data_IF_201442020730
#
_entry.id   IF_201442020730
#
_cell.length_a   1.000
_cell.length_b   1.000
_cell.length_c   1.000
_cell.angle_alpha   90.00
_cell.angle_beta   90.00
_cell.angle_gamma   90.00
#
_symmetry.space_group_name_H-M   'P 1'
#
loop_
_entity.id
_entity.type
_entity.pdbx_description
1 polymer ?
#
# COMPACT_ATOMS: atom_id res chain seq x y z
N UNK A 1 64.36 -5.48 -15.73
CA UNK A 1 63.29 -4.15 -15.41
C UNK A 1 62.34 -4.80 -15.56
N UNK A 2 61.57 -5.12 -14.05
CA UNK A 2 60.15 -5.29 -13.59
C UNK A 2 59.55 -4.37 -13.38
N UNK A 3 58.25 -4.05 -14.80
CA UNK A 3 57.13 -2.65 -14.58
C UNK A 3 56.68 -2.87 -15.38
N UNK A 4 55.62 -3.74 -15.45
CA UNK A 4 54.65 -4.48 -16.44
C UNK A 4 53.22 -5.17 -15.85
N UNK A 5 52.86 -5.31 -13.94
CA UNK A 5 51.68 -6.13 -13.67
C UNK A 5 51.47 -5.30 -12.80
N UNK A 6 50.97 -4.02 -12.69
CA UNK A 6 50.23 -3.15 -11.85
C UNK A 6 49.21 -2.39 -12.14
N UNK A 7 48.31 -2.47 -12.70
CA UNK A 7 47.14 -1.63 -13.24
C UNK A 7 45.84 -2.42 -13.88
N UNK A 8 45.70 -3.70 -12.80
CA UNK A 8 44.23 -4.20 -13.42
C UNK A 8 43.42 -4.98 -12.03
N UNK A 9 44.15 -4.28 -11.16
CA UNK A 9 43.57 -4.76 -9.81
C UNK A 9 42.66 -3.42 -8.94
N UNK A 10 42.27 -2.98 -9.42
CA UNK A 10 40.79 -1.87 -8.72
C UNK A 10 39.59 -1.50 -9.68
N UNK A 11 39.35 -2.97 -10.31
CA UNK A 11 37.67 -2.64 -10.38
C UNK A 11 36.79 -3.38 -9.99
N UNK A 12 37.32 -4.58 -9.19
CA UNK A 12 36.11 -5.74 -7.97
C UNK A 12 36.65 -5.68 -6.77
N UNK A 13 35.33 -4.34 -6.60
CA UNK A 13 34.96 -4.66 -4.79
C UNK A 13 34.12 -3.21 -4.74
N UNK A 14 33.41 -2.74 -6.12
CA UNK A 14 31.95 -2.26 -4.99
C UNK A 14 30.67 -3.46 -4.80
N UNK A 15 31.31 -4.17 -3.94
CA UNK A 15 30.08 -4.90 -3.50
C UNK A 15 28.89 -3.98 -2.93
N UNK A 16 27.89 -3.70 -3.95
CA UNK A 16 26.65 -3.40 -3.34
C UNK A 16 26.61 -3.61 -2.08
N UNK A 17 26.46 -2.76 -0.86
CA UNK A 17 25.81 -3.11 0.11
C UNK A 17 24.74 -3.00 -0.16
N UNK A 18 23.67 -3.91 -0.44
CA UNK A 18 22.63 -4.35 -0.59
C UNK A 18 22.16 -4.06 1.09
N UNK A 19 22.12 -2.50 1.41
CA UNK A 19 21.25 -2.60 2.15
C UNK A 19 19.78 -3.60 2.76
N UNK A 20 19.64 -4.33 3.69
CA UNK A 20 18.36 -5.03 3.96
C UNK A 20 17.30 -3.86 4.41
N UNK A 21 17.43 -3.05 3.88
CA UNK A 21 16.46 -1.43 4.00
C UNK A 21 15.23 -1.85 5.21
N UNK A 22 14.52 -1.51 5.57
CA UNK A 22 13.92 -1.76 6.94
C UNK A 22 12.41 -1.71 6.04
N UNK A 23 11.29 -1.97 6.07
CA UNK A 23 10.23 -2.13 5.83
C UNK A 23 10.33 -1.09 4.20
N UNK A 24 9.85 -2.00 3.36
CA UNK A 24 10.14 -1.29 1.92
C UNK A 24 9.70 -0.45 1.79
N UNK A 25 9.77 0.39 0.57
CA UNK A 25 8.96 2.02 0.23
C UNK A 25 7.46 1.55 -0.06
N UNK A 26 6.36 2.07 0.52
CA UNK A 26 5.34 2.14 0.20
C UNK A 26 4.28 2.31 -1.00
N UNK A 27 5.16 1.72 -1.99
CA UNK A 27 5.15 1.33 -3.92
C UNK A 27 3.22 1.81 -4.11
N UNK A 28 2.50 1.67 -3.03
CA UNK A 28 1.33 1.62 -3.37
C UNK A 28 0.70 3.08 -3.24
N UNK A 29 1.60 4.23 -2.70
CA UNK A 29 1.60 5.58 -2.34
C UNK A 29 1.20 6.11 -3.48
N UNK A 30 -0.22 7.12 -3.72
CA UNK A 30 -0.52 7.87 -4.78
C UNK A 30 -1.01 6.62 -5.75
N UNK A 31 -1.03 5.67 -5.65
CA UNK A 31 -1.19 5.23 -6.63
C UNK A 31 -2.87 4.70 -6.98
N UNK A 32 -3.61 4.94 -8.16
CA UNK A 32 -5.39 5.02 -8.12
C UNK A 32 -5.30 3.62 -7.92
N UNK A 33 -6.71 3.40 -7.59
CA UNK A 33 -7.46 1.82 -7.32
C UNK A 33 -8.46 2.38 -7.54
N UNK A 34 -9.50 0.94 -8.30
CA UNK A 34 -11.24 0.85 -8.37
C UNK A 34 -11.78 0.22 -7.46
N UNK A 35 -12.77 0.72 -7.15
CA UNK A 35 -13.47 0.30 -5.59
C UNK A 35 -14.87 -0.26 -6.28
N UNK A 36 -15.43 -1.86 -6.25
CA UNK A 36 -16.40 -2.48 -6.15
C UNK A 36 -17.09 -3.19 -5.10
N UNK A 37 -18.18 -2.57 -4.91
CA UNK A 37 -19.07 -1.34 -5.34
C UNK A 37 -18.49 -0.34 -4.93
N UNK A 38 -18.97 0.71 -5.09
CA UNK A 38 -18.36 2.40 -5.20
C UNK A 38 -18.96 2.59 -3.29
N UNK A 39 -17.82 3.13 -2.87
CA UNK A 39 -18.19 3.32 -1.61
C UNK A 39 -19.76 4.25 -1.02
N UNK A 40 -21.04 3.66 -0.25
CA UNK A 40 -21.88 3.93 0.26
C UNK A 40 -22.05 4.34 1.46
N UNK A 41 -21.45 4.62 2.35
CA UNK A 41 -21.56 5.03 3.71
C UNK A 41 -21.55 6.82 3.89
N UNK A 42 -23.19 7.18 3.91
CA UNK A 42 -23.05 8.73 3.68
C UNK A 42 -22.41 9.45 4.58
N UNK A 43 -21.48 9.40 5.94
CA UNK A 43 -20.87 9.76 6.67
C UNK A 43 -20.32 10.43 6.46
N UNK A 44 -19.25 9.47 5.78
CA UNK A 44 -17.46 9.40 5.41
C UNK A 44 -17.26 9.97 3.60
N UNK A 45 -18.67 8.97 2.91
CA UNK A 45 -18.07 8.50 1.85
C UNK A 45 -18.06 10.24 0.82
N UNK A 46 -17.36 10.75 -0.48
CA UNK A 46 -17.01 11.70 -0.78
C UNK A 46 -16.07 11.52 -2.33
N UNK A 47 -15.95 12.19 -3.32
CA UNK A 47 -15.21 12.62 -4.14
C UNK A 47 -13.59 11.97 -4.37
N UNK A 48 -13.09 12.03 -2.61
CA UNK A 48 -11.56 11.83 -2.55
C UNK A 48 -11.65 10.60 -2.36
N UNK A 49 -12.84 9.23 -2.01
CA UNK A 49 -12.79 8.14 -2.40
C UNK A 49 -12.16 7.09 -2.84
N UNK A 50 -11.69 7.81 -4.12
CA UNK A 50 -11.00 7.39 -5.38
C UNK A 50 -9.44 7.30 -5.23
N UNK A 51 -8.41 8.05 -4.04
CA UNK A 51 -7.50 8.44 -3.36
C UNK A 51 -6.71 8.14 -2.21
N UNK A 52 -8.33 8.11 -1.17
CA UNK A 52 -7.58 8.53 0.40
C UNK A 52 -6.80 6.90 0.88
N UNK A 53 -7.14 5.76 0.19
CA UNK A 53 -6.32 4.83 0.78
C UNK A 53 -4.93 4.73 -0.06
N UNK A 54 -4.30 5.30 -0.73
CA UNK A 54 -3.32 5.33 -0.85
C UNK A 54 -2.68 6.91 -0.78
N UNK A 55 -3.33 7.82 -0.11
CA UNK A 55 -2.81 8.98 0.03
C UNK A 55 -2.00 9.26 1.25
N UNK A 56 -1.86 7.94 2.30
CA UNK A 56 -0.81 7.93 3.46
C UNK A 56 -1.20 8.81 4.46
N UNK A 57 -2.68 9.22 4.27
CA UNK A 57 -3.01 10.40 5.55
C UNK A 57 -4.36 8.90 6.40
N UNK A 58 -4.19 9.11 7.77
CA UNK A 58 -4.22 8.36 8.63
C UNK A 58 -5.20 9.25 9.64
N UNK A 59 -6.37 8.34 9.26
CA UNK A 59 -7.42 9.14 10.57
C UNK A 59 -7.23 8.43 12.16
N UNK A 60 -7.36 9.61 13.21
CA UNK A 60 -6.89 9.12 14.58
C UNK A 60 -7.98 8.99 15.50
N UNK A 61 -8.46 8.00 16.18
CA UNK A 61 -9.57 7.94 16.90
C UNK A 61 -11.04 7.26 15.95
N UNK A 62 -12.22 8.14 16.32
CA UNK A 62 -13.24 7.67 15.95
C UNK A 62 -13.61 7.74 14.29
N UNK A 63 -13.13 7.34 13.65
CA UNK A 63 -12.54 7.12 12.03
C UNK A 63 -13.98 6.99 11.17
N UNK A 64 -14.80 6.01 11.64
CA UNK A 64 -15.80 5.27 10.49
C UNK A 64 -16.82 6.90 9.61
N UNK A 65 -16.59 7.68 10.35
CA UNK A 65 -17.66 9.38 10.28
C UNK A 65 -16.72 10.10 9.51
N UNK A 66 -15.77 9.86 9.77
CA UNK A 66 -14.19 11.20 9.17
C UNK A 66 -14.32 10.99 7.62
N UNK A 67 -14.35 12.56 6.83
CA UNK A 67 -13.96 12.27 5.03
C UNK A 67 -13.00 11.56 4.92
N UNK A 68 -12.04 11.29 5.75
CA UNK A 68 -10.46 11.14 5.05
C UNK A 68 -10.49 8.91 5.77
N UNK A 69 -11.87 8.75 5.48
CA UNK A 69 -12.15 7.00 5.82
C UNK A 69 -12.74 6.71 4.64
N UNK A 70 -13.05 5.86 3.72
CA UNK A 70 -13.36 5.21 2.80
C UNK A 70 -14.30 4.43 3.30
N UNK A 71 -15.57 4.29 3.28
CA UNK A 71 -16.23 3.62 3.63
C UNK A 71 -17.58 2.79 3.08
N UNK A 72 -18.66 1.64 3.70
CA UNK A 72 -19.21 0.64 2.97
C UNK A 72 -20.59 0.62 4.17
N UNK A 73 -21.17 0.70 3.82
CA UNK A 73 -22.69 -0.21 4.62
C UNK A 73 -23.05 -0.95 3.78
N UNK A 74 -23.57 -2.24 4.52
CA UNK A 74 -24.48 -3.28 3.47
C UNK A 74 -24.29 -3.39 2.01
N UNK A 75 -22.70 -3.68 1.86
CA UNK A 75 -22.04 -3.96 0.55
C UNK A 75 -21.51 -5.16 1.19
N UNK A 76 -21.47 -6.21 0.59
CA UNK A 76 -20.58 -7.61 0.22
C UNK A 76 -20.77 -8.60 -0.88
N UNK A 77 -19.52 -8.52 -1.98
CA UNK A 77 -18.19 -8.25 -1.18
C UNK A 77 -17.58 -6.66 -1.45
N UNK A 78 -16.81 -6.53 -0.84
CA UNK A 78 -15.58 -5.32 -1.62
C UNK A 78 -14.65 -6.01 -2.16
N UNK A 79 -14.37 -5.35 -2.95
CA UNK A 79 -12.97 -5.53 -4.21
C UNK A 79 -12.67 -4.01 -4.32
N UNK A 80 -11.29 -4.13 -3.60
CA UNK A 80 -10.17 -2.71 -4.26
C UNK A 80 -8.89 -3.38 -5.35
N UNK A 81 -9.60 -2.67 -6.20
CA UNK A 81 -8.44 -3.17 -7.28
C UNK A 81 -7.40 -1.61 -7.89
N UNK A 82 -5.89 -2.29 -7.11
CA UNK A 82 -4.73 -1.66 -6.94
C UNK A 82 -3.60 -1.85 -8.15
N UNK A 83 -3.62 -0.70 -9.10
CA UNK A 83 -3.19 -0.36 -10.04
C UNK A 83 -1.95 0.06 -9.64
N UNK A 84 -0.52 -0.52 -10.01
CA UNK A 84 0.77 -0.31 -9.63
C UNK A 84 1.61 0.53 -10.43
N UNK A 85 0.72 0.48 -11.73
CA UNK A 85 1.59 1.37 -13.18
C UNK A 85 2.42 1.19 -13.82
N UNK A 86 3.46 0.00 -13.19
CA UNK A 86 3.73 -1.41 -13.62
C UNK A 86 4.65 -2.21 -12.93
N UNK A 87 5.03 -3.80 -13.37
CA UNK A 87 5.41 -4.56 -12.78
C UNK A 87 6.09 -4.27 -11.54
N UNK A 88 5.81 -4.79 -10.04
CA UNK A 88 6.85 -4.19 -9.48
C UNK A 88 6.57 -5.65 -8.20
N UNK A 89 7.98 -6.05 -7.55
CA UNK A 89 7.86 -6.89 -6.42
C UNK A 89 6.74 -6.80 -5.38
N UNK A 90 6.08 -7.42 -5.00
CA UNK A 90 5.40 -6.72 -4.05
C UNK A 90 5.43 -7.95 -2.45
N UNK A 91 6.19 -7.69 -1.39
CA UNK A 91 6.55 -8.08 -0.36
C UNK A 91 5.49 -8.29 0.86
N UNK A 92 4.06 -7.14 0.58
CA UNK A 92 3.42 -8.01 1.66
C UNK A 92 2.04 -6.78 1.11
N UNK A 93 1.36 -6.08 2.27
CA UNK A 93 0.11 -5.32 2.25
C UNK A 93 -0.15 -5.56 3.97
N UNK A 94 -0.37 -4.16 3.90
CA UNK A 94 -1.17 -3.32 5.17
C UNK A 94 -2.55 -2.52 4.53
N UNK A 95 -3.14 -2.90 5.77
CA UNK A 95 -4.56 -2.70 5.37
C UNK A 95 -5.07 -2.05 7.30
N UNK A 96 -5.39 -0.34 6.67
CA UNK A 96 -5.93 -0.10 8.09
C UNK A 96 -7.55 -0.01 8.36
N UNK A 97 -8.24 -0.89 9.06
CA UNK A 97 -9.59 -0.54 9.74
C UNK A 97 -9.75 -1.06 11.22
N UNK A 98 -11.12 -0.84 11.54
CA UNK A 98 -11.08 -1.33 12.88
C UNK A 98 -12.80 -2.12 12.91
N UNK A 99 -13.08 -3.15 13.64
CA UNK A 99 -13.89 -3.31 14.19
C UNK A 99 -13.90 -3.90 15.69
N UNK A 100 -15.25 -4.84 16.20
CA UNK A 100 -15.05 -5.12 17.26
C UNK A 100 -16.12 -4.57 18.30
N UNK A 101 -16.15 -3.01 17.77
CA UNK A 101 -16.82 -2.45 18.57
C UNK A 101 -18.24 -1.97 17.35
N UNK A 102 -19.25 -1.43 18.67
CA UNK A 102 -20.81 -0.97 17.73
C UNK A 102 -21.42 -1.79 16.69
N UNK A 103 -21.09 -2.73 16.76
CA UNK A 103 -21.63 -4.18 15.53
C UNK A 103 -20.92 -4.60 14.52
N UNK A 104 -19.38 -3.45 14.51
CA UNK A 104 -18.64 -4.26 13.39
C UNK A 104 -17.70 -5.15 13.88
N UNK A 105 -17.72 -6.18 12.45
CA UNK A 105 -17.19 -7.46 12.59
C UNK A 105 -15.89 -7.12 11.44
N UNK A 106 -15.14 -8.09 12.06
CA UNK A 106 -13.51 -8.05 11.38
C UNK A 106 -13.76 -8.69 9.81
N UNK A 107 -12.99 -8.20 8.93
CA UNK A 107 -13.47 -8.45 7.29
C UNK A 107 -12.28 -9.57 7.49
N UNK A 108 -13.24 -11.07 6.57
CA UNK A 108 -12.45 -12.03 5.89
C UNK A 108 -11.70 -10.96 4.54
N UNK A 109 -10.31 -11.11 4.88
CA UNK A 109 -9.44 -10.18 3.70
C UNK A 109 -8.94 -11.63 2.58
N UNK A 110 -9.04 -11.47 1.33
CA UNK A 110 -8.73 -12.36 -0.23
C UNK A 110 -7.88 -11.45 -0.78
N UNK A 111 -6.17 -11.73 -0.90
CA UNK A 111 -5.42 -11.15 -1.52
C UNK A 111 -5.02 -11.75 -2.91
N UNK A 112 -4.93 -11.40 -3.84
CA UNK A 112 -4.59 -11.71 -5.64
C UNK A 112 -3.40 -10.66 -5.61
N UNK A 113 -2.56 -11.52 -5.73
CA UNK A 113 -1.47 -10.74 -6.09
C UNK A 113 -1.26 -11.36 -7.84
N UNK A 114 -1.01 -10.60 -8.83
CA UNK A 114 -0.49 -11.27 -10.29
C UNK A 114 0.47 -10.30 -10.86
#
# INVERSE_FOLDING_TARGET
MRFLNLLLTLSCMFWTLSAFGGFGENIARGKRYTLLPRPNYPYCTDPDDEIQLTDGIYTKGYFWTQRSTVGWQRAYPVIIILDLGSIQPIGGISYSTAAGTAGGNWPTIFLLVS
#
